data_IF_151279756643
#
_entry.id   IF_151279756643
#
_cell.length_a   1.000
_cell.length_b   1.000
_cell.length_c   1.000
_cell.angle_alpha   90.00
_cell.angle_beta   90.00
_cell.angle_gamma   90.00
#
_symmetry.space_group_name_H-M   'P 1'
#
loop_
_entity.id
_entity.type
_entity.pdbx_description
1 polymer ?
#
# COMPACT_ATOMS: atom_id res chain seq x y z
N UNK A 1 -25.15 -6.48 -5.54
CA UNK A 1 -25.61 -7.86 -5.16
C UNK A 1 -24.26 -7.33 -3.47
N UNK A 2 -24.59 -8.77 -2.49
CA UNK A 2 -23.91 -9.12 -1.56
C UNK A 2 -23.49 -10.07 -1.98
N UNK A 3 -21.91 -10.36 -1.04
CA UNK A 3 -21.06 -11.24 -1.50
C UNK A 3 -20.74 -11.53 -0.06
N UNK A 4 -21.35 -12.82 0.21
CA UNK A 4 -20.85 -13.21 1.36
C UNK A 4 -19.43 -14.37 1.54
N UNK A 5 -18.59 -14.50 2.69
CA UNK A 5 -17.62 -15.93 2.61
C UNK A 5 -16.93 -15.84 1.15
N UNK A 6 -16.51 -14.83 0.83
CA UNK A 6 -15.90 -15.30 -0.54
C UNK A 6 -14.38 -15.42 -0.33
N UNK A 7 -13.68 -16.47 -0.96
CA UNK A 7 -12.27 -17.08 -0.94
C UNK A 7 -12.25 -17.00 -2.30
N UNK A 8 -10.88 -15.99 -2.62
CA UNK A 8 -10.55 -16.20 -3.78
C UNK A 8 -9.36 -16.47 -3.82
N UNK A 9 -8.16 -17.11 -4.54
CA UNK A 9 -7.24 -17.68 -4.58
C UNK A 9 -6.25 -17.49 -5.87
N UNK A 10 -4.71 -16.24 -5.86
CA UNK A 10 -4.13 -15.89 -6.41
C UNK A 10 -4.86 -14.81 -7.14
N UNK A 11 -5.73 -13.88 -6.28
CA UNK A 11 -6.18 -12.33 -6.65
C UNK A 11 -5.66 -11.65 -7.06
N UNK A 12 -4.22 -11.53 -6.34
CA UNK A 12 -3.49 -10.27 -6.35
C UNK A 12 -2.09 -10.79 -6.32
N UNK A 13 -1.71 -11.60 -7.66
CA UNK A 13 -0.53 -12.32 -7.79
C UNK A 13 -0.67 -13.52 -7.67
N UNK A 14 0.05 -13.61 -6.25
CA UNK A 14 0.40 -15.30 -5.53
C UNK A 14 -0.52 -15.14 -4.01
N UNK A 15 -0.93 -14.37 -3.91
CA UNK A 15 -1.88 -14.00 -2.45
C UNK A 15 -3.28 -14.21 -2.61
N UNK A 16 -3.94 -15.15 -1.52
CA UNK A 16 -5.03 -15.94 -1.31
C UNK A 16 -6.23 -14.54 -0.67
N UNK A 17 -7.04 -14.51 -0.68
CA UNK A 17 -8.44 -13.45 -0.45
C UNK A 17 -9.41 -14.46 0.35
N UNK A 18 -9.21 -14.00 1.49
CA UNK A 18 -10.55 -15.59 2.40
C UNK A 18 -11.30 -14.47 3.17
N UNK A 19 -12.54 -14.72 3.93
CA UNK A 19 -13.69 -14.37 4.42
C UNK A 19 -14.10 -13.27 4.03
N UNK A 20 -14.13 -12.80 2.95
CA UNK A 20 -14.84 -11.62 2.27
C UNK A 20 -16.22 -11.09 2.57
N UNK A 21 -16.39 -10.51 3.00
CA UNK A 21 -18.02 -9.76 2.97
C UNK A 21 -17.83 -8.22 1.81
N UNK A 22 -18.40 -8.83 1.07
CA UNK A 22 -18.35 -8.00 -0.01
C UNK A 22 -19.80 -6.92 0.10
N UNK A 23 -20.12 -5.79 -0.96
CA UNK A 23 -21.10 -5.45 -1.16
C UNK A 23 -20.87 -4.51 -3.08
N UNK A 24 -21.23 -5.19 -3.83
CA UNK A 24 -21.39 -4.83 -5.61
C UNK A 24 -22.50 -3.76 -5.61
N UNK A 25 -21.84 -3.04 -6.30
CA UNK A 25 -22.38 -2.18 -7.12
C UNK A 25 -22.20 -2.22 -8.41
N UNK A 26 -23.12 -1.94 -9.65
CA UNK A 26 -23.23 -2.19 -10.73
C UNK A 26 -24.25 -1.05 -11.73
N UNK A 27 -23.41 -0.07 -12.35
CA UNK A 27 -24.25 0.77 -13.34
C UNK A 27 -23.64 0.93 -14.68
N UNK A 28 -24.57 1.85 -15.02
CA UNK A 28 -23.77 2.20 -16.40
C UNK A 28 -22.78 2.49 -16.84
N UNK A 29 -22.10 3.32 -15.76
CA UNK A 29 -20.66 4.47 -15.64
C UNK A 29 -19.65 3.78 -15.10
N UNK A 30 -19.82 2.87 -14.13
CA UNK A 30 -19.15 1.89 -13.30
C UNK A 30 -19.61 0.81 -12.30
N UNK A 31 -18.44 0.09 -11.81
CA UNK A 31 -18.38 -0.79 -11.09
C UNK A 31 -18.32 -0.25 -9.59
N UNK A 32 -18.92 -0.43 -8.30
CA UNK A 32 -17.95 -0.12 -7.25
C UNK A 32 -18.28 -1.50 -6.43
N UNK A 33 -17.19 -1.89 -5.71
CA UNK A 33 -16.89 -2.96 -4.67
C UNK A 33 -16.38 -2.78 -3.72
N UNK A 34 -17.10 -2.90 -2.31
CA UNK A 34 -16.09 -2.73 -1.22
C UNK A 34 -16.66 -3.85 -0.08
N UNK A 35 -16.19 -3.52 1.15
CA UNK A 35 -16.09 -3.86 2.16
C UNK A 35 -14.67 -5.23 3.19
N UNK A 36 -15.20 -5.98 4.01
CA UNK A 36 -13.69 -6.29 4.36
C UNK A 36 -13.35 -7.85 3.81
N UNK A 37 -12.12 -7.74 3.95
CA UNK A 37 -11.61 -9.10 3.70
C UNK A 37 -10.37 -9.56 4.46
N UNK A 38 -9.82 -10.90 4.23
CA UNK A 38 -8.32 -10.62 4.57
C UNK A 38 -7.53 -11.48 3.50
N UNK A 39 -6.41 -10.77 3.35
CA UNK A 39 -5.34 -10.96 2.24
C UNK A 39 -3.85 -11.53 3.06
N UNK A 40 -3.77 -12.92 2.68
CA UNK A 40 -2.97 -13.80 3.45
C UNK A 40 -3.17 -14.16 5.01
N UNK A 41 -4.58 -14.18 5.53
CA UNK A 41 -5.05 -13.86 7.10
C UNK A 41 -4.61 -12.49 7.79
N UNK A 42 -4.12 -11.13 7.04
CA UNK A 42 -4.47 -10.11 7.34
C UNK A 42 -5.52 -9.69 7.02
N UNK A 43 -6.61 -9.00 8.53
CA UNK A 43 -7.99 -8.30 8.07
C UNK A 43 -7.31 -6.67 6.72
N UNK A 44 -8.36 -6.50 6.27
CA UNK A 44 -8.15 -5.57 5.39
C UNK A 44 -9.86 -4.95 5.10
N UNK A 45 -10.02 -3.99 4.81
CA UNK A 45 -11.24 -2.98 4.14
C UNK A 45 -10.46 -2.56 3.07
N UNK A 46 -11.34 -2.75 1.93
CA UNK A 46 -11.04 -2.69 0.30
C UNK A 46 -12.24 -2.33 -0.50
N UNK A 47 -11.94 -1.15 -1.23
CA UNK A 47 -12.85 -0.41 -2.19
C UNK A 47 -12.05 -0.22 -3.19
N UNK A 48 -13.12 -1.22 -4.33
CA UNK A 48 -12.55 -1.04 -5.79
C UNK A 48 -13.37 -0.35 -6.70
N UNK A 49 -12.76 0.22 -7.41
CA UNK A 49 -14.23 0.91 -8.23
C UNK A 49 -13.16 0.82 -9.57
N UNK A 50 -14.18 0.16 -10.84
CA UNK A 50 -13.80 0.34 -12.10
C UNK A 50 -14.87 1.16 -12.91
N UNK A 51 -13.97 1.96 -13.99
CA UNK A 51 -14.74 2.84 -14.38
C UNK A 51 -14.89 2.68 -16.21
N UNK A 52 -16.03 2.65 -16.22
CA UNK A 52 -16.45 2.08 -18.13
C UNK A 52 -16.39 3.38 -18.83
N UNK A 53 -15.66 4.59 -18.57
CA UNK A 53 -16.12 5.36 -19.28
C UNK A 53 -14.65 5.81 -19.42
N UNK A 54 -13.84 5.90 -20.82
CA UNK A 54 -12.77 6.41 -21.30
C UNK A 54 -12.77 7.43 -20.83
N UNK A 55 -13.34 8.64 -20.30
CA UNK A 55 -13.08 10.18 -19.59
C UNK A 55 -13.21 10.12 -18.53
N UNK A 56 -13.10 9.07 -17.38
CA UNK A 56 -13.30 9.13 -16.07
C UNK A 56 -11.74 9.58 -15.93
N UNK A 57 -11.01 9.46 -14.76
CA UNK A 57 -10.14 10.14 -14.11
C UNK A 57 -9.07 9.27 -14.04
N UNK A 58 -9.54 8.08 -13.29
CA UNK A 58 -9.37 6.86 -13.73
C UNK A 58 -9.88 5.67 -14.74
N UNK A 59 -9.27 4.91 -14.43
CA UNK A 59 -10.01 3.26 -15.18
C UNK A 59 -10.55 2.68 -13.95
N UNK A 60 -8.94 2.04 -13.29
CA UNK A 60 -9.45 1.62 -11.83
C UNK A 60 -8.54 1.74 -10.47
N UNK A 61 -9.33 1.29 -10.13
CA UNK A 61 -8.67 2.25 -8.49
C UNK A 61 -8.91 1.20 -6.95
N UNK A 62 -8.32 0.94 -6.60
CA UNK A 62 -8.20 0.17 -5.35
C UNK A 62 -8.33 0.96 -4.20
N UNK A 63 -8.49 1.26 -2.99
CA UNK A 63 -8.57 1.74 -2.07
C UNK A 63 -8.08 0.66 -0.53
N UNK A 64 -7.16 0.26 0.33
CA UNK A 64 -6.99 -0.62 1.04
C UNK A 64 -6.84 0.11 2.76
N UNK A 65 -7.06 -0.35 3.61
CA UNK A 65 -6.97 -0.29 5.10
C UNK A 65 -6.34 -1.65 5.40
N UNK A 66 -5.47 -1.26 6.28
CA UNK A 66 -4.90 -2.25 6.64
C UNK A 66 -4.38 -2.35 8.07
N UNK A 67 -3.93 -2.99 9.10
CA UNK A 67 -2.85 -2.56 9.94
C UNK A 67 -1.71 -3.60 9.72
N UNK A 68 -0.72 -3.52 9.20
CA UNK A 68 0.33 -3.98 8.89
C UNK A 68 1.52 -4.15 10.13
N UNK A 69 1.63 -5.65 10.41
CA UNK A 69 2.46 -5.86 11.36
C UNK A 69 3.44 -5.93 11.14
N UNK A 70 4.27 -7.28 12.16
CA UNK A 70 5.68 -7.71 11.19
C UNK A 70 5.45 -9.26 10.91
N UNK A 71 3.94 -10.16 11.21
CA UNK A 71 3.78 -11.17 10.22
C UNK A 71 3.23 -10.48 8.64
N UNK A 72 2.19 -9.59 8.81
CA UNK A 72 1.92 -8.96 7.26
C UNK A 72 3.19 -8.58 6.31
N UNK A 73 4.21 -7.56 7.11
CA UNK A 73 5.28 -6.97 6.30
C UNK A 73 5.90 -8.70 6.12
N UNK A 74 6.25 -9.44 6.99
CA UNK A 74 7.03 -10.90 6.28
C UNK A 74 6.91 -11.50 5.03
N UNK A 75 5.01 -11.91 5.30
CA UNK A 75 4.38 -12.56 4.51
C UNK A 75 4.38 -11.44 3.16
N UNK A 76 4.18 -10.39 3.63
CA UNK A 76 4.27 -9.26 1.81
C UNK A 76 5.73 -9.03 1.00
N UNK A 77 6.89 -9.19 1.98
CA UNK A 77 8.36 -8.90 1.58
C UNK A 77 8.54 -7.50 2.15
N UNK A 78 7.97 -6.83 2.83
CA UNK A 78 8.12 -5.64 3.39
C UNK A 78 9.31 -5.66 4.35
N UNK A 79 10.40 -5.79 3.89
CA UNK A 79 11.41 -5.72 4.79
C UNK A 79 12.25 -4.57 5.41
N UNK A 80 11.87 -3.61 6.58
CA UNK A 80 12.00 -2.59 7.12
C UNK A 80 13.20 -2.93 8.30
N UNK A 81 13.54 -4.28 8.71
CA UNK A 81 14.69 -4.10 9.83
C UNK A 81 15.90 -3.42 9.05
N UNK A 82 16.76 -3.20 9.61
CA UNK A 82 17.03 -2.36 11.44
C UNK A 82 15.69 -1.77 11.38
N UNK A 83 15.17 -0.99 11.14
CA UNK A 83 15.10 0.64 10.75
C UNK A 83 13.77 0.54 11.44
N UNK A 84 12.76 -0.39 11.57
CA UNK A 84 11.47 -0.48 12.20
C UNK A 84 10.71 -1.45 12.83
N UNK A 85 10.06 -0.90 13.93
CA UNK A 85 9.54 -2.64 14.48
C UNK A 85 7.87 -1.90 15.11
N UNK A 86 7.44 -3.27 15.02
CA UNK A 86 5.66 -2.60 15.38
C UNK A 86 5.20 -2.52 14.76
N UNK A 87 3.40 -2.36 14.80
CA UNK A 87 2.75 -2.34 13.99
C UNK A 87 2.31 -0.55 13.21
N UNK A 88 2.12 -1.09 11.92
CA UNK A 88 1.79 0.56 10.98
C UNK A 88 0.33 0.33 10.70
N UNK A 89 -0.35 1.91 10.85
CA UNK A 89 -1.72 1.91 10.01
C UNK A 89 -1.16 2.12 8.75
N UNK A 90 -2.11 1.47 7.66
CA UNK A 90 -2.27 1.39 6.59
C UNK A 90 -2.99 2.24 5.48
N UNK A 91 -2.88 2.67 4.71
CA UNK A 91 -4.15 3.59 3.88
C UNK A 91 -3.31 3.28 2.44
N UNK A 92 -3.20 2.16 1.19
CA UNK A 92 -2.79 2.37 0.17
C UNK A 92 -3.83 2.12 -0.81
N UNK A 93 -3.52 2.82 -1.95
CA UNK A 93 -4.09 3.13 -3.18
C UNK A 93 -3.04 2.70 -4.06
N UNK A 94 -3.92 1.84 -5.13
CA UNK A 94 -3.54 1.37 -6.34
C UNK A 94 -4.13 2.11 -7.43
N UNK A 95 -3.68 2.67 -8.60
CA UNK A 95 -4.37 3.49 -9.34
C UNK A 95 -4.47 3.07 -10.79
N UNK A 96 -5.45 2.80 -11.35
CA UNK A 96 -4.88 2.61 -13.38
C UNK A 96 -5.45 3.75 -13.74
N UNK A 97 -4.72 4.64 -14.76
CA UNK A 97 -5.40 5.55 -15.51
C UNK A 97 -5.90 5.28 -16.90
N UNK A 98 -6.76 5.98 -17.81
CA UNK A 98 -7.75 5.54 -18.76
C UNK A 98 -6.03 5.36 -19.81
N UNK A 99 -5.16 6.13 -19.97
CA UNK A 99 -3.89 5.60 -20.94
C UNK A 99 -3.01 4.84 -20.14
N UNK A 100 -3.53 3.88 -19.02
CA UNK A 100 -2.69 2.62 -19.00
C UNK A 100 -1.67 2.88 -17.91
N UNK A 101 -1.22 4.11 -17.35
CA UNK A 101 -0.14 4.48 -16.28
C UNK A 101 -0.76 3.61 -15.07
N UNK A 102 0.13 3.27 -14.19
CA UNK A 102 0.05 3.02 -12.97
C UNK A 102 0.45 3.40 -11.74
N UNK A 103 -0.27 4.15 -10.66
CA UNK A 103 0.07 5.10 -9.53
C UNK A 103 -0.09 3.89 -8.42
N UNK A 104 0.71 4.32 -7.13
CA UNK A 104 0.77 3.99 -5.82
C UNK A 104 1.00 5.33 -5.04
N UNK A 105 -0.32 5.04 -3.79
CA UNK A 105 0.26 5.81 -2.84
C UNK A 105 -0.01 5.01 -1.72
N UNK A 106 0.85 5.22 -1.06
CA UNK A 106 1.03 4.56 0.49
C UNK A 106 0.92 5.26 1.39
N UNK A 107 0.42 5.35 2.98
CA UNK A 107 -0.04 6.14 3.84
C UNK A 107 0.35 5.73 4.68
N UNK A 108 1.48 5.65 5.73
CA UNK A 108 1.75 4.93 6.96
C UNK A 108 1.52 5.68 8.35
N UNK A 109 0.67 5.45 9.28
CA UNK A 109 0.49 5.49 10.41
C UNK A 109 1.53 5.14 11.41
N UNK A 110 2.46 5.28 12.37
CA UNK A 110 3.61 4.62 12.98
C UNK A 110 3.46 5.03 14.52
N UNK A 111 2.29 5.73 14.88
CA UNK A 111 2.41 5.89 16.64
C UNK A 111 3.03 4.44 17.39
N UNK A 112 2.28 3.59 16.91
CA UNK A 112 2.51 2.28 17.32
C UNK A 112 3.91 1.47 17.36
N UNK A 113 5.11 2.18 16.00
CA UNK A 113 5.87 1.50 15.57
C UNK A 113 7.28 2.56 16.61
N UNK A 114 8.07 1.63 16.20
CA UNK A 114 9.20 2.07 16.89
C UNK A 114 10.26 2.27 15.77
N UNK A 115 10.67 3.59 15.63
CA UNK A 115 11.60 3.84 13.98
C UNK A 115 13.08 4.06 14.94
N UNK A 116 14.12 3.58 14.24
CA UNK A 116 15.22 4.12 14.38
C UNK A 116 16.24 4.30 13.09
N UNK A 117 17.04 5.26 12.90
CA UNK A 117 18.20 5.74 12.02
C UNK A 117 19.06 6.11 12.18
N UNK A 118 19.88 4.88 12.60
CA UNK A 118 21.44 4.45 13.38
C UNK A 118 22.53 5.69 13.29
N UNK A 119 22.50 6.06 11.44
CA UNK A 119 22.99 6.46 10.68
C UNK A 119 23.08 8.63 11.54
N UNK A 120 21.44 8.56 11.88
CA UNK A 120 20.86 10.31 12.17
C UNK A 120 21.50 10.06 13.72
N UNK A 121 21.66 9.02 14.57
CA UNK A 121 21.65 9.22 15.88
C UNK A 121 20.10 9.22 16.28
N UNK A 122 18.73 8.99 15.37
CA UNK A 122 18.01 9.43 15.48
C UNK A 122 16.77 8.08 15.46
N UNK A 123 15.93 8.14 16.91
CA UNK A 123 14.96 6.80 17.39
C UNK A 123 13.26 7.45 17.71
N UNK A 124 12.36 7.58 16.78
CA UNK A 124 11.10 7.44 17.35
C UNK A 124 10.52 6.73 18.03
N UNK A 125 10.41 6.68 19.46
CA UNK A 125 10.01 5.26 20.30
C UNK A 125 8.29 5.58 20.12
N UNK A 126 7.78 4.24 20.60
CA UNK A 126 6.27 3.94 20.41
C UNK A 126 5.56 4.65 21.04
N UNK A 127 4.51 5.53 20.83
CA UNK A 127 3.58 6.14 21.07
C UNK A 127 3.95 7.79 20.54
N UNK A 128 4.62 7.64 20.26
CA UNK A 128 5.24 9.16 19.79
C UNK A 128 4.40 9.16 17.73
N UNK A 129 4.09 10.50 17.62
CA UNK A 129 3.18 10.63 16.31
C UNK A 129 4.20 10.41 15.04
N UNK A 130 4.35 9.88 14.38
CA UNK A 130 4.92 9.62 12.62
C UNK A 130 3.92 9.15 11.51
N UNK A 131 4.47 9.76 10.75
CA UNK A 131 3.64 9.23 9.38
C UNK A 131 5.02 9.28 7.89
N UNK A 132 4.67 8.10 7.45
CA UNK A 132 5.21 7.61 6.20
C UNK A 132 4.40 8.25 4.67
N UNK A 133 4.60 9.12 3.92
CA UNK A 133 3.76 9.06 2.74
C UNK A 133 4.87 8.35 1.75
N UNK A 134 4.83 7.14 0.44
CA UNK A 134 5.15 6.82 -0.16
C UNK A 134 4.25 6.79 -1.14
N UNK A 135 4.51 7.76 -2.94
CA UNK A 135 3.95 8.02 -3.91
C UNK A 135 4.93 6.73 -4.97
N UNK A 136 4.61 6.36 -5.87
CA UNK A 136 5.72 5.58 -6.54
C UNK A 136 4.55 5.29 -8.16
N UNK A 137 5.40 5.18 -9.61
CA UNK A 137 4.81 4.77 -10.43
C UNK A 137 5.20 2.90 -10.62
N UNK A 138 4.54 2.41 -11.47
CA UNK A 138 4.98 1.40 -12.22
C UNK A 138 4.97 1.11 -13.43
N UNK A 139 6.62 0.75 -13.93
CA UNK A 139 7.06 0.97 -15.39
C UNK A 139 6.93 -0.12 -15.60
N UNK A 140 6.83 -0.85 -17.18
CA UNK A 140 7.04 -1.66 -17.59
C UNK A 140 6.92 -3.34 -16.90
N UNK A 141 5.45 -2.98 -16.10
CA UNK A 141 5.26 -3.99 -15.01
C UNK A 141 6.67 -4.86 -13.93
N UNK A 142 7.36 -3.87 -14.32
CA UNK A 142 9.14 -4.89 -13.61
C UNK A 142 9.60 -3.70 -12.71
N UNK A 143 9.46 -2.50 -12.73
CA UNK A 143 10.53 -1.28 -11.79
C UNK A 143 9.36 -0.39 -11.33
N UNK A 144 9.88 -0.27 -10.20
CA UNK A 144 9.20 0.65 -9.58
C UNK A 144 9.78 2.14 -9.06
N UNK A 145 9.24 2.88 -9.68
CA UNK A 145 9.93 4.71 -9.48
C UNK A 145 9.03 5.52 -8.47
N UNK A 146 9.72 5.34 -7.21
CA UNK A 146 9.25 5.89 -5.49
C UNK A 146 9.80 7.25 -5.95
N UNK A 147 8.15 8.09 -6.63
CA UNK A 147 8.46 9.72 -7.07
C UNK A 147 8.60 10.19 -6.20
N UNK A 148 8.39 9.83 -4.61
CA UNK A 148 8.35 10.53 -3.93
C UNK A 148 8.02 9.23 -2.23
N UNK A 149 9.28 9.89 -1.41
CA UNK A 149 9.00 9.29 0.07
C UNK A 149 9.16 10.50 0.97
N UNK A 150 8.50 10.03 1.98
CA UNK A 150 8.34 11.36 3.22
C UNK A 150 8.32 10.83 4.22
N UNK A 151 8.91 10.75 5.28
CA UNK A 151 8.57 10.52 6.61
C UNK A 151 8.71 11.74 7.56
N UNK A 152 7.37 12.25 8.05
CA UNK A 152 7.46 13.29 9.42
C UNK A 152 7.16 12.95 10.47
N UNK A 153 8.07 13.46 11.70
CA UNK A 153 7.53 13.59 12.92
C UNK A 153 7.62 14.28 13.64
N UNK A 154 7.77 14.53 14.93
CA UNK A 154 8.02 15.94 15.57
C UNK A 154 8.92 16.41 15.91
N UNK A 155 10.21 15.89 15.37
CA UNK A 155 11.89 16.50 15.58
C UNK A 155 12.64 15.92 14.03
N UNK A 156 11.93 14.87 13.40
CA UNK A 156 12.99 14.62 12.09
C UNK A 156 11.83 14.65 11.09
N UNK A 157 12.12 15.39 9.72
CA UNK A 157 11.84 15.20 8.16
C UNK A 157 12.49 14.86 7.07
N UNK A 158 12.23 13.26 6.98
CA UNK A 158 12.95 13.09 5.92
C UNK A 158 12.23 13.15 4.31
N UNK A 159 12.90 13.09 3.31
CA UNK A 159 12.16 12.92 2.01
C UNK A 159 13.47 12.68 0.87
N UNK A 160 12.80 11.70 0.09
CA UNK A 160 13.76 11.11 -0.73
C UNK A 160 12.86 10.24 -1.93
N UNK A 161 13.27 10.13 -2.81
CA UNK A 161 12.90 9.40 -4.21
C UNK A 161 14.33 7.97 -4.43
N UNK A 162 13.62 6.86 -5.17
CA UNK A 162 14.25 5.86 -5.26
C UNK A 162 13.43 4.82 -6.31
N UNK A 163 14.39 4.13 -7.08
CA UNK A 163 14.72 2.93 -8.05
C UNK A 163 14.48 1.97 -7.43
N UNK A 164 13.16 1.05 -7.51
CA UNK A 164 13.36 -0.24 -7.58
C UNK A 164 13.47 -1.11 -8.44
N UNK A 165 14.19 -2.14 -8.59
CA UNK A 165 14.36 -3.14 -9.69
C UNK A 165 13.44 -3.83 -9.65
N UNK A 166 12.92 -5.30 -10.71
CA UNK A 166 12.43 -6.03 -10.44
C UNK A 166 12.38 -7.07 -9.44
N UNK A 167 14.40 -7.45 -9.11
CA UNK A 167 14.26 -7.91 -8.70
C UNK A 167 14.64 -8.37 -7.26
N UNK A 168 13.80 -8.89 -6.34
CA UNK A 168 13.23 -8.89 -4.91
C UNK A 168 13.36 -7.04 -3.85
N UNK A 169 12.93 -6.49 -4.83
CA UNK A 169 13.64 -4.96 -4.46
C UNK A 169 14.45 -4.67 -3.94
N UNK A 170 15.25 -5.06 -4.55
CA UNK A 170 16.62 -4.03 -4.77
C UNK A 170 16.69 -2.94 -5.27
N UNK A 171 17.45 -2.18 -4.41
CA UNK A 171 17.29 -0.43 -4.77
C UNK A 171 18.60 -0.10 -5.67
N UNK A 172 18.02 0.61 -6.94
CA UNK A 172 19.10 0.98 -7.77
C UNK A 172 19.46 2.24 -7.31
N UNK A 173 18.18 2.60 -6.96
CA UNK A 173 19.24 4.27 -6.75
C UNK A 173 18.29 5.08 -5.62
N UNK A 174 18.76 5.74 -5.01
CA UNK A 174 18.00 6.52 -4.27
C UNK A 174 18.93 7.99 -3.92
N UNK A 175 17.65 9.34 -3.61
CA UNK A 175 18.46 10.60 -3.29
C UNK A 175 17.57 10.74 -2.35
N UNK A 176 18.45 11.25 -1.09
CA UNK A 176 17.59 12.00 0.56
C UNK A 176 17.80 13.26 0.16
#
# INVERSE_FOLDING_TARGET
ARLDDLNVRDLFGDYDVSNGQMRLTLDENNMEVGGSIAVEGMPAEVKWIENFSPQAPFQSRYDISAVLDQQARETFGVNVAPFASGPFDMNFTYTVSPDGAQHIAAALGAEDALIEIPELFWEKPIGERASILVLARLEDHKNVEVTNFELNSMDLRVKGRAEIGPQHGNLISAEL
#
